data_IF_789150991630
#
_entry.id   IF_789150991630
#
_cell.length_a   1.000
_cell.length_b   1.000
_cell.length_c   1.000
_cell.angle_alpha   90.00
_cell.angle_beta   90.00
_cell.angle_gamma   90.00
#
_symmetry.space_group_name_H-M   'P 1'
#
loop_
_entity.id
_entity.type
_entity.pdbx_description
1 polymer ?
#
# COMPACT_ATOMS: atom_id res chain seq x y z
N UNK A 1 13.06 36.68 27.48
CA UNK A 1 12.50 35.55 27.15
C UNK A 1 11.51 35.26 26.68
N UNK A 2 11.11 34.52 25.75
CA UNK A 2 10.02 34.22 25.02
C UNK A 2 9.31 32.87 25.81
N UNK A 3 8.37 33.35 26.55
CA UNK A 3 7.56 31.53 27.41
C UNK A 3 6.83 31.10 26.38
N UNK A 4 6.63 29.96 26.66
CA UNK A 4 5.05 29.63 25.53
C UNK A 4 4.22 29.22 26.91
N UNK A 5 3.19 29.41 27.24
CA UNK A 5 2.28 28.70 27.93
C UNK A 5 1.72 27.25 27.28
N UNK A 6 2.05 26.26 27.84
CA UNK A 6 1.50 24.91 27.57
C UNK A 6 0.22 24.57 28.52
N UNK A 7 -0.73 24.07 28.06
CA UNK A 7 -1.55 23.50 29.36
C UNK A 7 -1.15 22.44 29.96
N UNK A 8 -2.03 22.38 30.95
CA UNK A 8 -1.68 20.50 31.91
C UNK A 8 -2.03 19.18 31.00
N UNK A 9 -2.71 19.38 29.86
CA UNK A 9 -3.45 18.48 29.16
C UNK A 9 -2.67 18.08 27.94
N UNK A 10 -1.68 19.26 27.74
CA UNK A 10 -0.74 18.97 26.38
C UNK A 10 0.62 18.87 26.98
N UNK A 11 0.77 19.09 28.16
CA UNK A 11 1.98 18.62 28.99
C UNK A 11 2.26 17.26 29.12
N UNK A 12 0.69 16.72 29.89
CA UNK A 12 0.30 15.38 29.79
C UNK A 12 0.51 14.40 28.90
N UNK A 13 0.43 15.27 27.61
CA UNK A 13 0.45 14.01 26.37
C UNK A 13 2.17 14.28 26.31
N UNK A 14 2.60 15.36 26.35
CA UNK A 14 4.48 15.09 25.99
C UNK A 14 4.79 14.27 27.15
N UNK A 15 4.72 14.40 27.99
CA UNK A 15 4.97 13.59 29.12
C UNK A 15 4.97 11.89 28.68
N UNK A 16 3.78 11.95 28.70
CA UNK A 16 3.44 10.47 28.19
C UNK A 16 3.89 10.04 26.82
N UNK A 17 3.90 10.81 25.86
CA UNK A 17 4.63 10.45 24.48
C UNK A 17 6.52 10.41 24.75
N UNK A 18 7.08 11.13 25.77
CA UNK A 18 8.38 10.82 25.77
C UNK A 18 8.36 9.65 26.35
N UNK A 19 7.76 9.07 27.47
CA UNK A 19 7.61 7.86 28.30
C UNK A 19 7.42 6.67 27.09
N UNK A 20 6.51 6.59 26.46
CA UNK A 20 6.87 5.79 25.13
C UNK A 20 8.19 5.73 24.48
N UNK A 21 8.36 7.27 23.67
CA UNK A 21 9.60 7.03 23.31
C UNK A 21 10.83 6.24 23.64
N UNK A 22 11.10 6.79 24.86
CA UNK A 22 12.28 6.63 26.05
C UNK A 22 12.39 4.88 26.06
N UNK A 23 10.62 4.06 26.25
CA UNK A 23 10.52 2.47 26.15
C UNK A 23 10.33 1.88 25.77
N UNK A 24 10.02 2.41 24.18
CA UNK A 24 9.57 1.97 22.79
C UNK A 24 11.07 1.22 21.99
N UNK A 25 10.97 0.02 21.65
CA UNK A 25 11.88 -0.09 20.16
C UNK A 25 12.28 0.36 19.32
N UNK A 26 13.19 0.97 18.96
CA UNK A 26 13.81 2.45 18.16
C UNK A 26 14.17 1.51 16.79
N UNK A 27 13.61 -0.01 16.77
CA UNK A 27 14.58 -0.29 15.91
C UNK A 27 16.14 -0.32 15.36
N UNK A 28 16.52 0.51 15.82
CA UNK A 28 17.98 0.95 16.02
C UNK A 28 17.95 2.03 15.24
N UNK A 29 17.42 2.76 14.89
CA UNK A 29 17.07 4.19 14.75
C UNK A 29 16.52 5.31 15.48
N UNK A 30 17.50 6.57 15.16
CA UNK A 30 17.88 7.85 15.92
C UNK A 30 16.92 8.43 15.52
N UNK A 31 16.26 9.35 16.34
CA UNK A 31 14.86 9.67 16.45
C UNK A 31 13.85 9.29 15.29
N UNK A 32 13.31 8.02 15.60
CA UNK A 32 12.12 7.52 14.82
C UNK A 32 10.86 7.92 14.30
N UNK A 33 10.76 8.32 13.41
CA UNK A 33 9.12 8.70 13.07
C UNK A 33 8.52 7.08 12.05
N UNK A 34 7.34 6.78 12.57
CA UNK A 34 7.41 5.53 12.31
C UNK A 34 5.47 5.59 11.32
N UNK A 35 5.91 5.22 9.79
CA UNK A 35 5.15 4.83 9.38
C UNK A 35 4.29 3.86 9.04
N UNK A 36 3.21 4.46 8.68
CA UNK A 36 1.84 3.51 8.51
C UNK A 36 1.89 3.54 7.20
N UNK A 37 2.38 2.48 6.67
CA UNK A 37 2.19 1.98 4.86
C UNK A 37 1.34 1.05 4.59
N UNK A 38 0.56 1.14 3.56
CA UNK A 38 -0.29 0.20 2.89
C UNK A 38 0.47 -0.28 1.38
N UNK A 39 0.12 -1.44 1.20
CA UNK A 39 1.08 -2.29 -0.57
C UNK A 39 -0.31 -1.55 -1.23
N UNK A 40 0.30 -1.33 -2.28
CA UNK A 40 -0.35 -1.75 -3.80
C UNK A 40 0.37 -2.04 -4.67
N UNK A 41 -0.39 -2.34 -6.17
CA UNK A 41 0.18 -3.05 -6.95
C UNK A 41 0.60 -1.73 -7.62
N UNK A 42 1.59 -1.78 -8.62
CA UNK A 42 2.15 -0.83 -9.80
C UNK A 42 2.66 -1.20 -10.79
N UNK A 43 1.92 -0.78 -12.09
CA UNK A 43 2.32 -1.25 -13.22
C UNK A 43 3.91 -0.93 -13.89
N UNK A 44 4.56 -1.68 -13.79
CA UNK A 44 6.19 -2.26 -14.01
C UNK A 44 7.15 -2.89 -15.37
N UNK A 45 7.79 -2.03 -15.86
CA UNK A 45 8.72 -3.01 -17.23
C UNK A 45 9.45 -3.79 -16.10
N UNK A 46 9.37 -4.72 -16.90
CA UNK A 46 10.33 -6.58 -16.28
C UNK A 46 11.68 -6.12 -16.62
N UNK A 47 11.83 -4.98 -17.16
CA UNK A 47 13.62 -4.64 -17.50
C UNK A 47 13.96 -3.96 -15.96
N UNK A 48 13.18 -2.82 -15.01
CA UNK A 48 13.59 -2.33 -14.21
C UNK A 48 13.58 -3.14 -12.80
N UNK A 49 11.98 -3.88 -12.34
CA UNK A 49 12.20 -4.36 -11.25
C UNK A 49 11.27 -5.65 -11.22
N UNK A 50 11.59 -6.26 -9.99
CA UNK A 50 11.54 -7.53 -9.68
C UNK A 50 9.64 -7.76 -10.38
N UNK A 51 8.59 -8.47 -11.08
CA UNK A 51 7.67 -8.49 -11.17
C UNK A 51 7.49 -9.35 -10.03
N UNK A 52 6.55 -9.12 -9.44
CA UNK A 52 5.44 -9.80 -7.98
C UNK A 52 4.18 -10.16 -8.74
N UNK A 53 3.79 -10.12 -9.58
CA UNK A 53 2.51 -10.63 -9.99
C UNK A 53 2.35 -10.08 -11.18
N UNK A 54 1.52 -11.22 -12.08
CA UNK A 54 0.95 -10.80 -13.85
C UNK A 54 -0.34 -10.68 -13.47
N UNK A 55 -0.89 -9.54 -13.94
CA UNK A 55 -2.56 -9.39 -14.15
C UNK A 55 -2.85 -9.37 -16.00
N UNK A 56 -4.17 -9.77 -15.81
CA UNK A 56 -4.98 -9.68 -17.25
C UNK A 56 -5.16 -7.96 -17.63
N UNK A 57 -5.09 -7.40 -18.18
CA UNK A 57 -5.33 -5.83 -18.32
C UNK A 57 -6.52 -5.98 -19.73
N UNK A 58 -7.89 -5.83 -20.06
CA UNK A 58 -9.22 -5.51 -20.66
C UNK A 58 -9.23 -3.85 -20.81
N UNK A 59 -8.91 -3.38 -21.95
CA UNK A 59 -9.14 -2.04 -22.12
C UNK A 59 -10.58 -1.80 -22.00
N UNK A 60 -10.69 -0.36 -21.77
CA UNK A 60 -12.03 -0.12 -21.52
C UNK A 60 -13.31 -0.98 -20.02
N UNK A 61 -12.10 -1.80 -19.75
CA UNK A 61 -13.12 -2.39 -18.62
C UNK A 61 -11.87 -2.28 -17.22
N UNK A 62 -11.28 -2.56 -17.09
CA UNK A 62 -10.24 -3.04 -16.33
C UNK A 62 -9.03 -1.66 -15.56
N UNK A 63 -9.99 -0.52 -15.88
CA UNK A 63 -9.44 0.86 -15.74
C UNK A 63 -8.73 0.97 -14.24
N UNK A 64 -9.80 0.68 -13.27
CA UNK A 64 -9.70 -0.03 -11.68
C UNK A 64 -9.42 -1.04 -11.45
N UNK A 65 -9.16 -1.85 -11.51
CA UNK A 65 -9.14 -3.46 -11.56
C UNK A 65 -9.04 -4.04 -12.09
N UNK A 66 -7.62 -5.07 -11.90
CA UNK A 66 -6.71 -5.85 -12.97
C UNK A 66 -7.33 -7.40 -12.41
N UNK A 67 -7.67 -8.54 -13.08
CA UNK A 67 -8.22 -9.24 -12.48
C UNK A 67 -7.39 -10.44 -11.91
N UNK A 68 -7.45 -11.01 -10.86
CA UNK A 68 -6.44 -12.24 -10.84
C UNK A 68 -7.22 -13.60 -11.70
N UNK A 69 -6.48 -14.68 -11.70
CA UNK A 69 -6.51 -16.19 -11.76
C UNK A 69 -8.07 -16.21 -11.43
N UNK A 70 -8.20 -16.13 -10.19
CA UNK A 70 -9.09 -16.44 -9.23
C UNK A 70 -10.62 -15.87 -9.76
N UNK A 71 -10.48 -14.62 -9.70
CA UNK A 71 -11.01 -13.82 -10.48
C UNK A 71 -12.34 -14.09 -11.68
N UNK A 72 -11.55 -14.42 -12.37
CA UNK A 72 -11.54 -15.46 -13.76
C UNK A 72 -12.22 -16.23 -13.57
N UNK A 73 -12.20 -17.15 -12.70
CA UNK A 73 -12.73 -18.68 -12.32
C UNK A 73 -14.15 -18.61 -11.68
N UNK A 74 -13.64 -17.45 -11.03
CA UNK A 74 -15.41 -17.24 -9.87
C UNK A 74 -16.79 -16.64 -11.34
N UNK A 75 -16.51 -16.44 -12.39
CA UNK A 75 -16.95 -15.57 -13.65
C UNK A 75 -16.97 -14.35 -13.45
N UNK A 76 -15.22 -13.70 -13.53
CA UNK A 76 -15.22 -12.56 -14.16
C UNK A 76 -15.29 -11.94 -15.46
N UNK A 77 -15.59 -13.04 -16.48
CA UNK A 77 -16.11 -12.97 -17.86
C UNK A 77 -17.85 -12.91 -18.03
N UNK A 78 -18.24 -13.13 -17.03
CA UNK A 78 -19.96 -12.98 -17.37
C UNK A 78 -20.49 -12.04 -17.13
N UNK A 79 -19.76 -10.99 -17.11
CA UNK A 79 -19.69 -9.55 -17.03
C UNK A 79 -19.84 -9.14 -18.68
N UNK A 80 -19.14 -9.87 -19.20
CA UNK A 80 -18.92 -9.39 -20.50
C UNK A 80 -19.82 -10.31 -21.79
N UNK A 81 -20.17 -9.01 -22.57
CA UNK A 81 -20.81 -9.92 -23.86
C UNK A 81 -19.90 -10.58 -24.65
N UNK A 82 -19.84 -11.94 -24.04
CA UNK A 82 -18.89 -13.10 -25.04
C UNK A 82 -19.94 -14.17 -25.04
N UNK A 83 -19.51 -14.95 -25.56
CA UNK A 83 -19.77 -16.29 -26.11
C UNK A 83 -20.00 -16.88 -25.10
N UNK A 84 -21.02 -17.66 -24.57
CA UNK A 84 -21.03 -18.67 -22.71
C UNK A 84 -20.39 -19.97 -23.15
N UNK A 85 -19.66 -20.39 -24.63
CA UNK A 85 -18.98 -21.28 -24.50
C UNK A 85 -17.19 -21.12 -24.58
N UNK A 86 -16.77 -19.40 -25.06
CA UNK A 86 -15.61 -19.24 -24.67
C UNK A 86 -15.62 -18.87 -22.73
N UNK A 87 -16.60 -18.07 -22.44
CA UNK A 87 -16.56 -17.73 -21.19
C UNK A 87 -15.90 -19.58 -20.00
N UNK A 88 -16.96 -19.98 -20.44
CA UNK A 88 -16.80 -21.50 -19.91
C UNK A 88 -15.43 -21.86 -20.08
N UNK A 89 -14.82 -21.68 -21.36
CA UNK A 89 -13.55 -22.39 -21.56
C UNK A 89 -12.34 -21.68 -20.59
N UNK A 90 -12.72 -20.13 -20.47
CA UNK A 90 -11.67 -19.00 -19.95
C UNK A 90 -11.89 -19.72 -18.60
N UNK A 91 -12.61 -19.71 -17.81
CA UNK A 91 -12.99 -20.11 -16.41
C UNK A 91 -12.25 -21.28 -15.97
N UNK A 92 -12.41 -22.60 -16.70
CA UNK A 92 -11.49 -23.74 -17.16
C UNK A 92 -9.58 -23.25 -16.61
N UNK A 93 -9.62 -22.32 -17.76
CA UNK A 93 -7.88 -22.10 -17.74
C UNK A 93 -7.54 -22.43 -16.33
N UNK A 94 -5.36 -22.68 -16.34
CA UNK A 94 -5.19 -22.82 -14.99
C UNK A 94 -4.08 -21.63 -14.92
N UNK A 95 -3.97 -20.73 -16.05
CA UNK A 95 -2.82 -19.94 -16.17
C UNK A 95 -3.44 -18.58 -16.85
N UNK A 96 -2.77 -17.24 -17.01
CA UNK A 96 -3.20 -16.08 -17.54
C UNK A 96 -2.32 -16.38 -19.03
N UNK A 97 -1.22 -16.93 -19.24
CA UNK A 97 -0.88 -17.35 -20.41
C UNK A 97 -1.99 -17.58 -21.19
N UNK A 98 -2.46 -18.89 -20.93
CA UNK A 98 -3.73 -19.65 -21.66
C UNK A 98 -4.56 -18.31 -21.60
N UNK A 99 -5.45 -18.10 -20.98
CA UNK A 99 -6.82 -16.97 -21.20
C UNK A 99 -6.27 -15.83 -22.21
N UNK A 100 -4.96 -16.01 -22.39
CA UNK A 100 -4.25 -14.40 -23.54
C UNK A 100 -4.51 -15.07 -24.59
N UNK A 101 -3.89 -16.67 -24.77
CA UNK A 101 -3.90 -17.60 -26.15
C UNK A 101 -5.18 -17.54 -26.49
N UNK A 102 -6.05 -17.27 -25.97
CA UNK A 102 -7.54 -18.13 -25.60
C UNK A 102 -8.32 -16.97 -26.10
N UNK A 103 -8.05 -15.97 -25.80
CA UNK A 103 -9.03 -14.55 -26.41
C UNK A 103 -7.96 -14.16 -27.32
N UNK A 104 -7.03 -14.03 -27.53
CA UNK A 104 -5.89 -13.62 -28.92
C UNK A 104 -6.73 -14.69 -30.03
N UNK A 105 -7.32 -16.34 -29.59
CA UNK A 105 -7.32 -17.09 -30.72
C UNK A 105 -8.80 -16.46 -31.18
N UNK A 106 -9.58 -16.34 -30.04
CA UNK A 106 -10.83 -15.74 -30.85
C UNK A 106 -11.30 -14.49 -31.35
N UNK A 107 -10.07 -13.20 -31.26
CA UNK A 107 -10.09 -12.17 -31.69
C UNK A 107 -9.15 -12.61 -33.22
N UNK A 108 -8.56 -13.40 -33.17
CA UNK A 108 -8.14 -13.96 -34.66
C UNK A 108 -9.05 -14.60 -35.37
N UNK A 109 -10.11 -15.63 -34.91
CA UNK A 109 -11.03 -16.52 -35.47
C UNK A 109 -12.05 -15.65 -35.84
N UNK A 110 -12.38 -14.16 -35.61
CA UNK A 110 -13.49 -13.74 -36.38
C UNK A 110 -14.01 -14.18 -37.38
N UNK A 111 -15.37 -14.67 -37.64
CA UNK A 111 -16.45 -15.19 -37.99
C UNK A 111 -17.51 -13.72 -37.86
N UNK A 112 -17.51 -12.77 -37.85
CA UNK A 112 -18.37 -12.01 -38.53
C UNK A 112 -19.17 -11.43 -37.71
N UNK A 113 -19.89 -11.96 -36.92
CA UNK A 113 -21.17 -11.36 -36.04
C UNK A 113 -20.79 -10.76 -34.67
N UNK A 114 -19.56 -10.67 -34.05
CA UNK A 114 -19.15 -10.19 -32.96
C UNK A 114 -18.27 -8.43 -33.42
N UNK A 115 -19.19 -7.43 -33.47
CA UNK A 115 -18.36 -6.45 -33.82
C UNK A 115 -17.03 -5.43 -33.13
N UNK A 116 -16.88 -6.21 -31.70
CA UNK A 116 -15.94 -5.95 -30.84
C UNK A 116 -14.89 -6.72 -30.96
N UNK A 117 -13.54 -6.01 -31.14
CA UNK A 117 -12.17 -6.58 -30.39
C UNK A 117 -12.00 -6.63 -29.36
N UNK A 118 -11.94 -7.89 -28.54
CA UNK A 118 -11.22 -7.24 -27.10
C UNK A 118 -9.97 -6.74 -27.46
N UNK A 119 -9.59 -5.74 -26.80
CA UNK A 119 -7.90 -5.18 -26.72
C UNK A 119 -7.78 -5.60 -25.00
N UNK A 120 -6.67 -6.49 -25.23
CA UNK A 120 -6.21 -7.21 -23.88
C UNK A 120 -4.85 -7.06 -24.18
N UNK A 121 -4.10 -7.15 -22.67
CA UNK A 121 -2.48 -7.38 -22.52
C UNK A 121 -2.55 -8.02 -21.07
N UNK A 122 -1.57 -8.74 -20.77
CA UNK A 122 -0.81 -9.64 -19.75
C UNK A 122 -0.12 -8.65 -18.66
N UNK A 123 -0.36 -7.61 -18.19
CA UNK A 123 1.11 -6.70 -17.45
C UNK A 123 1.49 -7.36 -16.17
N UNK A 124 2.53 -6.39 -16.32
CA UNK A 124 3.27 -6.90 -15.10
C UNK A 124 3.43 -6.05 -13.86
N UNK A 125 3.19 -6.71 -12.38
CA UNK A 125 2.81 -5.59 -11.28
C UNK A 125 3.60 -5.97 -10.62
N UNK A 126 4.38 -4.73 -9.68
CA UNK A 126 5.26 -4.71 -8.73
C UNK A 126 4.70 -3.98 -7.13
N UNK A 127 4.69 -5.43 -6.13
CA UNK A 127 4.48 -4.34 -4.95
C UNK A 127 5.10 -3.07 -4.19
N UNK A 128 4.75 -2.29 -4.22
CA UNK A 128 4.96 -1.12 -3.45
C UNK A 128 4.02 -0.59 -1.84
N UNK A 129 4.93 0.08 -1.48
CA UNK A 129 4.28 1.06 -0.56
C UNK A 129 4.41 2.30 -0.14
N UNK A 130 3.00 2.64 -0.39
CA UNK A 130 2.53 3.68 0.10
C UNK A 130 2.19 4.24 1.50
N UNK A 131 3.05 5.26 2.05
CA UNK A 131 2.69 5.77 3.34
C UNK A 131 1.29 6.82 3.40
N UNK A 132 0.54 6.46 4.78
CA UNK A 132 -0.82 6.73 4.28
C UNK A 132 -0.79 7.04 5.99
N UNK A 133 0.44 7.38 7.05
CA UNK A 133 0.20 8.13 8.52
C UNK A 133 1.39 7.99 8.84
N UNK A 134 1.69 8.84 9.52
CA UNK A 134 2.92 9.24 10.19
C UNK A 134 2.47 9.11 11.84
N UNK A 135 3.01 8.77 12.92
CA UNK A 135 2.96 8.94 14.51
C UNK A 135 4.84 9.15 15.27
N UNK A 136 4.77 9.72 15.84
CA UNK A 136 5.53 9.73 16.79
C UNK A 136 6.40 8.44 17.56
N UNK A 137 4.95 7.59 17.90
CA UNK A 137 5.32 6.55 19.09
C UNK A 137 4.38 5.56 18.46
N UNK A 138 5.37 4.04 18.31
CA UNK A 138 4.95 3.07 17.79
C UNK A 138 4.02 2.64 18.62
N UNK A 139 3.41 2.87 19.69
CA UNK A 139 2.55 2.30 19.82
C UNK A 139 0.76 3.02 19.07
N UNK A 140 1.00 4.42 18.94
CA UNK A 140 0.21 5.07 17.88
C UNK A 140 -0.14 4.49 17.05
N UNK A 141 1.61 4.29 16.20
CA UNK A 141 0.94 3.54 15.21
C UNK A 141 0.38 2.09 14.75
N UNK A 142 0.62 1.22 15.62
CA UNK A 142 0.32 0.24 15.99
C UNK A 142 -1.57 0.31 16.14
N UNK A 143 -1.85 1.13 17.47
CA UNK A 143 -3.42 1.17 17.51
C UNK A 143 -3.81 1.99 16.40
N UNK A 144 -3.50 2.51 15.54
CA UNK A 144 -4.20 3.23 14.21
C UNK A 144 -4.16 2.14 12.91
N UNK A 145 -2.95 1.18 12.99
CA UNK A 145 -2.70 -0.10 12.01
C UNK A 145 -4.01 -1.22 12.23
N UNK A 146 -3.98 -1.32 13.67
CA UNK A 146 -4.92 -1.99 13.91
C UNK A 146 -6.85 -1.87 13.75
N UNK A 147 -6.80 -0.34 14.25
CA UNK A 147 -8.06 0.33 14.25
C UNK A 147 -8.34 0.42 12.65
N UNK A 148 -7.65 0.48 11.50
CA UNK A 148 -7.64 1.16 10.13
C UNK A 148 -7.46 -0.91 9.24
N UNK A 149 -7.30 -1.81 9.88
CA UNK A 149 -7.06 -2.96 8.97
C UNK A 149 -8.02 -3.42 7.77
N UNK A 150 -9.22 -3.07 8.09
CA UNK A 150 -10.04 -3.11 7.06
C UNK A 150 -9.81 -1.95 5.75
N UNK A 151 -9.77 -1.29 6.14
CA UNK A 151 -8.83 -0.36 5.40
C UNK A 151 -7.67 -0.32 4.62
N UNK A 152 -6.98 -0.73 5.15
CA UNK A 152 -5.50 -0.99 5.00
C UNK A 152 -4.81 -2.00 3.91
N UNK A 153 -6.15 -3.19 4.16
CA UNK A 153 -5.34 -4.38 3.60
C UNK A 153 -3.94 -5.00 4.05
N UNK A 154 -3.19 -5.22 3.13
CA UNK A 154 -1.54 -5.75 3.64
C UNK A 154 -1.10 -4.51 4.20
N UNK A 155 -0.94 -4.34 5.22
CA UNK A 155 0.13 -3.48 5.67
C UNK A 155 1.11 -3.52 6.43
N UNK A 156 2.15 -2.13 6.62
CA UNK A 156 3.34 -2.72 8.02
C UNK A 156 3.34 -1.12 8.22
N UNK A 157 3.96 -1.19 9.21
CA UNK A 157 4.58 0.10 10.15
C UNK A 157 5.96 -0.54 9.74
N UNK A 158 6.80 0.92 9.20
CA UNK A 158 8.47 1.77 8.65
C UNK A 158 8.52 2.17 9.64
N UNK A 159 9.75 2.19 10.36
CA UNK A 159 10.20 3.53 11.14
C UNK A 159 11.45 3.80 10.12
N UNK A 160 11.17 4.74 10.22
CA UNK A 160 11.50 6.31 9.38
C UNK A 160 13.14 7.17 9.95
N UNK A 161 14.04 7.66 9.71
CA UNK A 161 14.93 8.79 10.18
C UNK A 161 14.31 10.07 9.71
N UNK A 162 14.01 11.28 10.73
CA UNK A 162 13.61 12.08 10.80
C UNK A 162 15.28 12.76 10.76
N UNK A 163 15.81 12.71 9.71
CA UNK A 163 17.49 13.62 10.12
C UNK A 163 18.57 13.63 8.81
N UNK A 164 17.95 12.75 7.80
CA UNK A 164 19.19 12.90 6.86
C UNK A 164 19.54 14.20 6.17
N UNK A 165 18.50 15.06 6.01
CA UNK A 165 18.10 16.05 5.25
C UNK A 165 17.39 17.92 5.76
N UNK A 166 17.46 17.36 7.23
CA UNK A 166 16.24 18.18 8.29
C UNK A 166 17.48 18.28 9.31
N UNK A 167 18.39 19.36 9.40
CA UNK A 167 18.25 19.31 10.86
C UNK A 167 17.01 20.78 11.66
N UNK A 168 16.23 20.54 11.41
CA UNK A 168 14.75 20.75 11.43
C UNK A 168 14.57 20.98 12.24
N UNK A 169 13.47 21.57 12.85
CA UNK A 169 12.28 22.09 14.14
C UNK A 169 12.02 20.28 14.59
N UNK A 170 11.36 19.59 13.84
CA UNK A 170 10.65 18.54 14.04
C UNK A 170 12.04 17.07 14.92
N UNK A 171 12.96 17.20 14.05
CA UNK A 171 14.32 16.69 14.74
C UNK A 171 14.78 17.29 16.26
N UNK A 172 14.85 18.40 16.36
CA UNK A 172 15.06 19.01 17.63
C UNK A 172 14.50 18.81 18.74
N UNK A 173 12.89 19.04 18.02
CA UNK A 173 11.67 18.62 19.39
C UNK A 173 11.79 16.62 19.84
N UNK A 174 12.50 16.10 18.85
CA UNK A 174 12.18 14.66 19.06
C UNK A 174 13.63 14.66 19.99
N UNK A 175 14.99 15.42 19.62
CA UNK A 175 15.99 15.10 20.34
C UNK A 175 15.64 15.31 21.77
N UNK A 176 14.79 16.63 22.11
CA UNK A 176 14.20 16.94 23.18
C UNK A 176 13.39 15.47 24.03
N UNK A 177 12.47 15.45 23.39
CA UNK A 177 11.40 14.10 23.82
C UNK A 177 12.36 12.80 24.14
N UNK A 178 13.33 12.29 23.21
CA UNK A 178 14.66 11.20 23.67
C UNK A 178 15.20 11.52 24.46
N UNK A 179 15.81 12.36 24.89
CA UNK A 179 16.96 12.80 25.84
C UNK A 179 16.36 12.77 27.21
N UNK A 180 16.64 12.13 28.02
CA UNK A 180 17.02 11.34 29.94
C UNK A 180 17.23 12.42 30.54
N UNK A 181 18.16 13.00 30.09
CA UNK A 181 18.54 14.52 30.93
C UNK A 181 17.32 15.39 31.19
N UNK A 182 16.84 15.70 30.07
CA UNK A 182 15.75 16.79 30.58
C UNK A 182 14.40 16.41 30.83
N UNK A 183 14.36 17.47 31.97
CA UNK A 183 12.84 17.57 32.78
C UNK A 183 11.78 18.56 32.04
N UNK A 184 10.75 17.96 31.56
CA UNK A 184 9.41 18.58 31.27
C UNK A 184 8.39 19.00 32.63
N UNK A 185 8.82 20.12 33.00
CA UNK A 185 8.62 20.93 34.21
C UNK A 185 7.48 21.52 34.56
N UNK A 186 6.48 21.91 35.08
CA UNK A 186 5.50 22.76 35.21
C UNK A 186 6.06 23.62 35.84
N UNK A 187 5.84 24.87 35.88
CA UNK A 187 6.04 26.15 36.28
C UNK A 187 5.05 26.72 37.13
#
# INVERSE_FOLDING_TARGET
MKSIKIDDNFLKILKDLRQERITQDNWGTRNPVYLVQKRYEEVVDEEFREVAVRRLYIFGYTEDYYPTLEDIKEGYFREFDLPEELIDDLEKQNSLDKIYDKLHEFNCNKNSDFNKTLSFEIINLAYNWKTIAYFLSLKEAKEYQQYQKHNLGVSRIYADYVGYSNRGLLAKLLDVLDNKDINIIEE
#
